data_IF_216168037464
#
_entry.id   IF_216168037464
#
_cell.length_a   1.000
_cell.length_b   1.000
_cell.length_c   1.000
_cell.angle_alpha   90.00
_cell.angle_beta   90.00
_cell.angle_gamma   90.00
#
_symmetry.space_group_name_H-M   'P 1'
#
loop_
_entity.id
_entity.type
_entity.pdbx_description
1 polymer ?
#
# COMPACT_ATOMS: atom_id res chain seq x y z
N UNK A 1 -11.44 59.99 42.34
CA UNK A 1 -11.72 59.45 40.97
C UNK A 1 -11.40 58.35 40.79
N UNK A 2 -12.23 57.25 40.63
CA UNK A 2 -11.33 55.87 40.61
C UNK A 2 -11.41 55.48 38.79
N UNK A 3 -9.93 55.08 38.55
CA UNK A 3 -9.85 55.12 37.25
C UNK A 3 -10.11 53.36 37.19
N UNK A 4 -11.10 53.07 36.39
CA UNK A 4 -11.04 51.68 36.31
C UNK A 4 -10.64 50.80 34.56
N UNK A 5 -9.11 50.72 34.89
CA UNK A 5 -9.09 49.86 33.35
C UNK A 5 -9.57 48.39 33.27
N UNK A 6 -10.36 48.72 32.00
CA UNK A 6 -10.89 47.57 31.44
C UNK A 6 -10.01 46.51 30.72
N UNK A 7 -9.43 44.98 30.63
CA UNK A 7 -8.78 44.33 30.28
C UNK A 7 -9.26 43.64 29.46
N UNK A 8 -9.58 44.41 28.21
CA UNK A 8 -9.93 43.32 27.01
C UNK A 8 -9.04 42.18 26.65
N UNK A 9 -9.58 40.97 26.80
CA UNK A 9 -9.20 39.36 26.45
C UNK A 9 -9.40 39.33 25.29
N UNK A 10 -8.49 39.48 24.24
CA UNK A 10 -8.08 39.18 22.95
C UNK A 10 -8.31 37.36 22.88
N UNK A 11 -9.17 36.78 22.79
CA UNK A 11 -9.05 35.41 22.33
C UNK A 11 -9.14 35.25 20.77
N UNK A 12 -7.84 34.35 21.14
CA UNK A 12 -7.23 33.87 19.89
C UNK A 12 -7.82 32.51 19.39
N UNK A 13 -8.69 32.57 18.35
CA UNK A 13 -9.54 31.46 17.89
C UNK A 13 -8.54 30.58 17.11
N UNK A 14 -7.90 29.54 17.71
CA UNK A 14 -7.16 28.50 17.09
C UNK A 14 -8.21 27.82 15.66
N UNK A 15 -7.88 28.17 14.60
CA UNK A 15 -8.45 27.54 13.45
C UNK A 15 -8.02 25.95 13.23
N UNK A 16 -8.90 24.74 13.63
CA UNK A 16 -8.03 23.91 13.15
C UNK A 16 -7.70 23.81 11.49
N UNK A 17 -6.36 23.75 10.88
CA UNK A 17 -6.37 22.95 10.02
C UNK A 17 -6.34 21.60 9.54
N UNK A 18 -7.77 21.12 9.09
CA UNK A 18 -7.93 19.94 8.56
C UNK A 18 -6.60 19.81 8.15
N UNK A 19 -6.14 18.60 8.14
CA UNK A 19 -5.19 18.03 6.89
C UNK A 19 -6.10 17.21 6.17
N UNK A 20 -6.22 17.83 4.89
CA UNK A 20 -7.04 17.25 3.80
C UNK A 20 -6.60 16.05 3.21
N UNK A 21 -6.93 14.81 3.96
CA UNK A 21 -6.84 13.26 3.15
C UNK A 21 -7.41 13.65 1.74
N UNK A 22 -6.42 13.17 1.51
CA UNK A 22 -6.79 13.46 -0.21
C UNK A 22 -6.91 11.57 -0.83
N UNK A 23 -8.17 11.07 -0.86
CA UNK A 23 -8.17 9.99 -1.50
C UNK A 23 -7.86 9.97 -2.74
N UNK A 24 -7.15 9.14 -3.49
CA UNK A 24 -7.47 9.27 -5.03
C UNK A 24 -7.95 8.35 -5.81
N UNK A 25 -8.26 7.04 -5.25
CA UNK A 25 -8.62 5.64 -5.60
C UNK A 25 -9.31 4.83 -4.58
N UNK A 26 -10.42 4.51 -4.79
CA UNK A 26 -10.85 3.31 -4.16
C UNK A 26 -10.17 1.96 -4.48
N UNK A 27 -10.16 1.22 -3.68
CA UNK A 27 -9.76 -0.24 -3.98
C UNK A 27 -10.25 -1.64 -4.93
N UNK A 28 -11.52 -0.69 -5.30
CA UNK A 28 -12.38 -1.17 -6.76
C UNK A 28 -11.61 -0.96 -8.35
N UNK A 29 -11.75 0.61 -8.00
CA UNK A 29 -10.90 1.36 -8.90
C UNK A 29 -9.70 0.94 -9.86
N UNK A 30 -8.69 1.05 -8.13
CA UNK A 30 -7.49 0.13 -8.93
C UNK A 30 -7.39 -0.73 -8.79
N UNK A 31 -8.17 -1.92 -8.76
CA UNK A 31 -8.32 -3.17 -9.27
C UNK A 31 -8.47 -3.32 -10.57
N UNK A 32 -9.56 -2.69 -11.49
CA UNK A 32 -10.14 -2.65 -13.02
C UNK A 32 -8.74 -1.55 -13.20
N UNK A 33 -7.64 -0.67 -12.86
CA UNK A 33 -6.79 0.13 -13.64
C UNK A 33 -5.52 -0.85 -13.68
N UNK A 34 -5.49 -2.07 -12.57
CA UNK A 34 -4.21 -2.77 -12.73
C UNK A 34 -5.09 -4.11 -13.41
N UNK A 35 -6.11 -4.16 -13.75
CA UNK A 35 -7.00 -5.63 -14.46
C UNK A 35 -8.03 -5.11 -15.64
N UNK A 36 -7.73 -4.59 -16.47
CA UNK A 36 -8.69 -3.15 -17.21
C UNK A 36 -9.74 -4.86 -18.01
N UNK A 37 -8.93 -5.78 -18.55
CA UNK A 37 -9.37 -6.57 -19.40
C UNK A 37 -10.51 -7.71 -18.10
N UNK A 38 -10.36 -7.31 -16.85
CA UNK A 38 -11.21 -8.58 -15.82
C UNK A 38 -12.93 -8.00 -16.21
N UNK A 39 -13.59 -8.79 -16.34
CA UNK A 39 -15.17 -8.95 -16.35
C UNK A 39 -15.60 -9.36 -15.23
N UNK A 40 -14.72 -9.82 -14.03
CA UNK A 40 -15.02 -10.13 -12.52
C UNK A 40 -13.94 -9.62 -11.67
N UNK A 41 -14.43 -9.36 -10.18
CA UNK A 41 -13.28 -9.70 -9.48
C UNK A 41 -13.76 -10.23 -8.14
N UNK A 42 -13.08 -12.08 -7.92
CA UNK A 42 -14.08 -12.50 -6.64
C UNK A 42 -12.83 -12.09 -5.81
N UNK A 43 -13.35 -11.97 -4.44
CA UNK A 43 -12.75 -11.38 -3.27
C UNK A 43 -12.42 -13.16 -2.13
N UNK A 44 -11.08 -13.79 -1.90
CA UNK A 44 -10.47 -15.06 -1.30
C UNK A 44 -9.61 -14.19 -0.23
N UNK A 45 -10.03 -15.02 1.11
CA UNK A 45 -9.68 -15.36 2.09
C UNK A 45 -8.78 -15.85 2.42
N UNK A 46 -7.12 -15.63 2.31
CA UNK A 46 -6.41 -16.00 2.17
C UNK A 46 -5.45 -16.35 3.75
N UNK A 47 -5.76 -17.29 4.25
CA UNK A 47 -4.87 -17.74 5.83
C UNK A 47 -3.27 -18.55 5.67
N UNK A 48 -2.44 -17.83 5.97
CA UNK A 48 -1.18 -18.89 5.78
C UNK A 48 -1.43 -18.88 7.32
N UNK A 49 -0.99 -20.10 7.53
CA UNK A 49 -0.07 -21.16 8.87
C UNK A 49 1.11 -20.84 9.29
N UNK A 50 1.32 -21.45 10.52
CA UNK A 50 2.33 -21.18 11.28
C UNK A 50 3.93 -20.87 10.62
N UNK A 51 4.31 -22.39 9.91
CA UNK A 51 4.95 -22.79 9.11
C UNK A 51 5.05 -21.40 7.95
N UNK A 52 4.33 -21.04 7.20
CA UNK A 52 4.13 -20.16 6.17
C UNK A 52 4.58 -18.53 6.72
N UNK A 53 4.29 -18.50 8.12
CA UNK A 53 4.84 -17.18 8.87
C UNK A 53 6.11 -17.15 9.34
N UNK A 54 6.72 -18.07 9.42
CA UNK A 54 8.02 -18.65 9.52
C UNK A 54 8.76 -18.65 8.63
N UNK A 55 8.48 -19.01 7.62
CA UNK A 55 8.97 -19.00 6.39
C UNK A 55 9.43 -17.58 5.94
N UNK A 56 8.55 -16.55 6.42
CA UNK A 56 8.07 -14.64 6.04
C UNK A 56 8.91 -14.18 6.62
N UNK A 57 9.03 -14.68 7.94
CA UNK A 57 10.08 -14.08 9.10
C UNK A 57 11.43 -14.22 8.86
N UNK A 58 11.98 -15.32 8.25
CA UNK A 58 12.88 -16.33 7.55
C UNK A 58 13.69 -15.29 7.09
N UNK A 59 12.62 -14.56 5.58
CA UNK A 59 12.99 -13.63 4.67
C UNK A 59 13.19 -11.99 4.91
N UNK A 60 12.97 -12.18 6.15
CA UNK A 60 13.36 -10.73 6.66
C UNK A 60 11.84 -9.69 6.35
N UNK A 61 10.55 -10.45 6.18
CA UNK A 61 9.35 -10.17 6.01
C UNK A 61 8.00 -10.14 7.18
N UNK A 62 7.77 -8.86 7.29
CA UNK A 62 6.46 -9.41 8.59
C UNK A 62 5.63 -9.36 8.13
N UNK A 63 4.68 -10.87 7.79
CA UNK A 63 3.59 -10.30 8.02
C UNK A 63 2.17 -9.82 8.33
N UNK A 64 2.42 -9.06 9.20
CA UNK A 64 1.75 -8.33 9.95
C UNK A 64 -0.08 -8.49 10.50
N UNK A 65 -0.14 -9.63 9.91
CA UNK A 65 -1.62 -10.67 9.52
C UNK A 65 -1.29 -11.66 9.10
N UNK A 66 -1.87 -12.95 9.45
CA UNK A 66 -2.59 -14.30 9.07
C UNK A 66 -3.01 -14.57 8.07
N UNK A 67 -3.88 -13.17 7.91
CA UNK A 67 -5.30 -13.67 6.87
C UNK A 67 -5.22 -12.42 6.24
N UNK A 68 -5.46 -12.51 5.02
CA UNK A 68 -5.25 -11.41 4.13
C UNK A 68 -6.74 -11.67 3.00
N UNK A 69 -6.78 -10.67 2.30
CA UNK A 69 -8.67 -10.18 1.35
C UNK A 69 -6.97 -10.03 0.38
N UNK A 70 -7.75 -10.99 -0.97
CA UNK A 70 -7.37 -11.18 -1.70
C UNK A 70 -7.95 -11.03 -2.95
N UNK A 71 -8.04 -10.10 -3.69
CA UNK A 71 -8.93 -10.01 -5.13
C UNK A 71 -8.42 -10.84 -6.42
N UNK A 72 -9.00 -11.85 -6.62
CA UNK A 72 -9.02 -12.47 -8.18
C UNK A 72 -9.44 -11.48 -9.34
N UNK A 73 -8.50 -11.23 -9.86
CA UNK A 73 -9.01 -10.90 -11.54
C UNK A 73 -9.32 -11.78 -12.18
N UNK A 74 -10.22 -11.76 -13.00
CA UNK A 74 -11.01 -13.20 -13.77
C UNK A 74 -11.56 -12.40 -14.97
N UNK A 75 -11.53 -13.11 -16.52
CA UNK A 75 -12.39 -12.84 -17.63
C UNK A 75 -12.54 -14.36 -17.63
N UNK A 76 -14.03 -14.21 -18.71
CA UNK A 76 -14.18 -15.83 -18.97
C UNK A 76 -14.08 -17.00 -17.89
N UNK A 77 -14.14 -16.67 -16.88
CA UNK A 77 -13.84 -17.52 -15.46
C UNK A 77 -12.31 -18.32 -15.33
N UNK A 78 -11.44 -17.88 -16.19
CA UNK A 78 -10.14 -17.99 -16.39
C UNK A 78 -9.24 -16.65 -15.02
N UNK A 79 -8.38 -17.06 -14.41
CA UNK A 79 -7.72 -16.29 -13.90
C UNK A 79 -6.65 -15.40 -14.61
N UNK A 80 -6.54 -13.87 -13.97
CA UNK A 80 -5.53 -12.70 -14.86
C UNK A 80 -4.29 -12.25 -13.91
N UNK A 81 -4.78 -12.70 -12.50
CA UNK A 81 -4.10 -11.81 -11.61
C UNK A 81 -4.87 -11.88 -10.62
N UNK A 82 -4.16 -10.57 -9.52
CA UNK A 82 -4.66 -10.77 -7.76
C UNK A 82 -4.55 -9.51 -7.69
N UNK A 83 -4.90 -9.01 -7.05
CA UNK A 83 -4.95 -7.69 -6.24
C UNK A 83 -5.12 -7.75 -4.64
N UNK A 84 -4.30 -6.76 -3.57
CA UNK A 84 -4.20 -7.24 -2.52
C UNK A 84 -4.22 -5.63 -2.58
N UNK A 85 -4.34 -5.52 -1.21
CA UNK A 85 -4.73 -4.04 -0.90
C UNK A 85 -4.17 -3.77 0.66
N UNK A 86 -3.35 -2.82 1.26
CA UNK A 86 -2.52 -3.30 2.36
C UNK A 86 -2.53 -1.49 3.25
N UNK A 87 -2.45 -1.14 4.55
CA UNK A 87 -1.84 0.22 4.43
C UNK A 87 -0.43 -0.07 5.65
N UNK A 88 -0.03 1.35 5.13
CA UNK A 88 1.20 1.30 6.16
C UNK A 88 1.31 2.91 6.58
N UNK A 89 1.76 3.16 7.76
CA UNK A 89 2.35 3.88 8.22
C UNK A 89 3.38 4.97 8.10
N UNK A 90 3.10 6.30 7.16
CA UNK A 90 4.09 6.91 6.35
C UNK A 90 5.21 7.74 7.31
N UNK A 91 5.11 8.56 7.74
CA UNK A 91 6.00 9.22 9.36
C UNK A 91 5.19 9.29 10.41
N UNK A 92 3.63 9.79 9.86
CA UNK A 92 2.68 10.30 10.76
C UNK A 92 1.63 9.07 10.49
N UNK A 93 1.15 9.67 9.20
CA UNK A 93 -0.56 9.03 8.50
C UNK A 93 -0.75 7.92 8.25
N UNK A 94 -1.54 6.90 8.02
CA UNK A 94 -1.86 6.24 7.12
C UNK A 94 -1.25 6.39 5.32
N UNK A 95 -0.98 5.40 5.11
CA UNK A 95 -0.61 5.75 3.20
C UNK A 95 -1.39 3.98 3.46
N UNK A 96 -2.58 4.06 2.24
CA UNK A 96 -3.59 2.95 1.86
C UNK A 96 -3.11 2.82 0.21
N UNK A 97 -2.78 1.78 0.01
CA UNK A 97 -1.82 1.27 -1.64
C UNK A 97 -3.10 -0.18 -1.71
N UNK A 98 -2.53 -0.15 -3.65
CA UNK A 98 -2.93 -1.83 -4.04
C UNK A 98 -1.87 -2.38 -4.38
N UNK A 99 -1.32 -3.34 -4.35
CA UNK A 99 -0.68 -4.04 -5.18
C UNK A 99 -1.38 -5.24 -6.15
N UNK A 100 -0.89 -4.94 -7.66
CA UNK A 100 -1.12 -5.95 -8.99
C UNK A 100 -0.30 -6.90 -8.99
N UNK A 101 -0.56 -8.19 -8.63
CA UNK A 101 0.25 -9.06 -8.95
C UNK A 101 0.19 -10.37 -10.20
N UNK A 102 0.83 -10.49 -11.47
CA UNK A 102 0.70 -10.94 -12.36
C UNK A 102 0.54 -12.36 -12.30
N UNK A 103 -0.08 -13.66 -13.38
CA UNK A 103 -0.19 -14.98 -13.32
C UNK A 103 1.78 -15.48 -12.85
N UNK A 104 2.74 -14.76 -13.42
CA UNK A 104 3.84 -15.32 -12.99
C UNK A 104 4.58 -14.64 -11.61
N UNK A 105 3.81 -14.67 -10.35
CA UNK A 105 3.88 -13.69 -9.54
C UNK A 105 4.96 -12.52 -9.28
N UNK A 106 5.04 -11.66 -10.52
CA UNK A 106 5.67 -10.83 -10.60
C UNK A 106 4.35 -9.28 -10.39
N UNK A 107 4.92 -7.88 -9.80
CA UNK A 107 4.22 -7.10 -9.84
C UNK A 107 3.63 -6.63 -11.36
N UNK A 108 2.43 -6.24 -11.13
CA UNK A 108 1.73 -5.83 -12.40
C UNK A 108 1.81 -4.19 -12.42
N UNK A 109 1.38 -3.69 -11.31
CA UNK A 109 1.41 -2.33 -10.97
C UNK A 109 1.20 -2.11 -9.30
N UNK A 110 1.47 -0.32 -8.98
CA UNK A 110 1.52 -0.33 -7.75
C UNK A 110 0.48 0.80 -7.37
N UNK A 111 -0.45 0.76 -6.96
CA UNK A 111 -1.50 2.21 -6.86
C UNK A 111 -0.95 2.61 -5.20
N UNK A 112 -0.92 3.75 -5.19
CA UNK A 112 -1.48 5.07 -3.89
C UNK A 112 -2.92 5.14 -3.79
N UNK A 113 -3.40 4.58 -2.80
CA UNK A 113 -5.05 4.85 -3.03
C UNK A 113 -5.61 5.96 -1.75
N UNK A 114 -4.69 6.72 -1.05
CA UNK A 114 -5.02 7.28 -0.26
C UNK A 114 -3.40 7.95 0.54
N UNK A 115 -3.03 9.47 0.88
CA UNK A 115 -2.21 9.70 1.08
C UNK A 115 -2.47 11.09 2.08
N UNK A 116 -2.22 11.10 3.35
CA UNK A 116 -2.42 12.07 4.53
C UNK A 116 -1.00 12.49 5.04
N UNK A 117 -0.12 11.99 4.55
CA UNK A 117 1.22 13.34 4.94
C UNK A 117 1.31 14.34 4.47
N UNK A 118 1.99 15.70 5.07
CA UNK A 118 2.21 16.91 4.25
C UNK A 118 3.02 16.73 3.52
N UNK A 119 4.09 15.45 3.05
CA UNK A 119 5.32 15.85 2.55
C UNK A 119 5.42 14.06 1.60
N UNK A 120 6.14 14.28 0.47
CA UNK A 120 6.47 12.94 0.08
C UNK A 120 5.41 12.54 -1.40
N UNK A 121 4.08 13.25 -1.00
CA UNK A 121 3.12 12.95 -2.63
C UNK A 121 4.11 12.27 -3.76
N UNK A 122 5.35 12.30 -4.20
CA UNK A 122 6.30 11.82 -5.04
C UNK A 122 5.80 10.20 -5.24
N UNK A 123 5.65 9.69 -4.27
CA UNK A 123 5.14 8.26 -4.40
C UNK A 123 3.78 7.96 -4.74
N UNK A 124 3.26 8.96 -5.45
CA UNK A 124 2.43 8.58 -5.93
C UNK A 124 2.55 8.60 -7.36
N UNK A 125 3.58 9.42 -7.91
CA UNK A 125 4.05 9.52 -9.40
C UNK A 125 4.13 8.56 -10.29
N UNK A 126 3.65 8.15 -11.34
CA UNK A 126 4.09 6.86 -12.07
C UNK A 126 5.35 6.59 -12.52
N UNK A 127 6.34 7.53 -12.34
CA UNK A 127 7.70 7.25 -12.19
C UNK A 127 8.37 6.51 -11.35
N UNK A 128 7.84 7.12 -9.97
CA UNK A 128 8.45 6.19 -8.70
C UNK A 128 7.84 5.01 -8.73
N UNK A 129 6.11 4.70 -8.41
CA UNK A 129 5.43 3.85 -8.59
C UNK A 129 5.93 2.24 -9.91
N UNK A 130 6.38 2.81 -10.73
CA UNK A 130 7.03 1.84 -12.09
C UNK A 130 8.19 0.90 -11.69
N UNK A 131 9.07 1.57 -10.50
CA UNK A 131 10.11 0.95 -10.51
C UNK A 131 9.84 -0.54 -9.31
N UNK A 132 8.42 -0.81 -9.37
CA UNK A 132 8.20 -2.32 -8.78
C UNK A 132 7.78 -3.26 -10.15
N UNK A 133 7.56 -2.50 -11.17
CA UNK A 133 6.63 -3.49 -12.62
C UNK A 133 7.83 -4.23 -12.52
N UNK A 134 7.22 -5.67 -13.04
CA UNK A 134 8.44 -6.58 -13.15
C UNK A 134 8.98 -7.80 -11.92
N UNK A 135 9.04 -6.65 -10.79
CA UNK A 135 9.16 -7.48 -9.34
C UNK A 135 8.66 -8.62 -9.18
N UNK A 136 9.74 -9.95 -8.69
CA UNK A 136 8.83 -10.96 -8.01
C UNK A 136 9.78 -11.62 -7.09
N UNK A 137 9.20 -12.50 -6.56
CA UNK A 137 9.93 -13.07 -5.75
C UNK A 137 11.37 -13.23 -5.38
N UNK A 138 12.14 -13.37 -6.25
CA UNK A 138 13.51 -13.32 -6.42
C UNK A 138 14.26 -11.93 -6.35
N UNK A 139 13.29 -10.98 -6.74
CA UNK A 139 13.52 -9.58 -6.53
C UNK A 139 13.84 -9.01 -5.44
N UNK A 140 15.12 -8.16 -5.05
CA UNK A 140 15.66 -7.50 -3.41
C UNK A 140 14.32 -6.83 -3.52
N UNK A 141 13.66 -5.79 -3.94
CA UNK A 141 12.40 -5.25 -3.65
C UNK A 141 12.76 -4.27 -2.52
N UNK A 142 14.00 -3.64 -2.53
CA UNK A 142 15.20 -2.71 -1.14
C UNK A 142 14.90 -1.05 -1.44
N UNK A 143 14.84 -0.34 -0.78
CA UNK A 143 14.89 1.43 -0.87
C UNK A 143 16.66 0.91 -0.58
N UNK A 144 17.20 2.13 -2.31
CA UNK A 144 18.66 1.80 -2.06
C UNK A 144 19.21 1.11 -2.99
N UNK A 145 18.65 -0.58 -3.04
CA UNK A 145 18.86 -1.59 -3.93
C UNK A 145 18.17 -1.22 -5.42
N UNK A 146 16.85 -1.81 -5.39
CA UNK A 146 16.63 -1.51 -6.57
C UNK A 146 14.79 -0.46 -7.16
N UNK A 147 14.78 0.28 -5.77
CA UNK A 147 13.74 1.31 -5.88
C UNK A 147 14.24 2.03 -5.41
N UNK A 148 14.56 3.36 -5.80
CA UNK A 148 15.04 4.90 -5.62
C UNK A 148 14.05 5.46 -4.47
N UNK A 149 15.18 6.26 -3.37
CA UNK A 149 14.34 6.94 -2.56
C UNK A 149 13.95 8.27 -3.27
N UNK A 150 13.13 8.93 -2.04
CA UNK A 150 12.82 10.17 -2.48
C UNK A 150 13.42 11.22 -1.48
N UNK A 151 13.89 12.19 -1.51
CA UNK A 151 14.28 13.00 -0.85
C UNK A 151 12.74 13.68 0.34
N UNK A 152 13.19 13.47 1.73
CA UNK A 152 12.19 14.13 2.47
C UNK A 152 10.72 12.82 2.55
N UNK A 153 10.70 11.85 1.50
CA UNK A 153 9.83 10.92 2.15
C UNK A 153 9.98 9.51 2.03
N UNK A 154 11.55 9.98 3.11
CA UNK A 154 12.03 8.66 3.05
C UNK A 154 11.60 6.97 3.78
N UNK A 155 10.54 7.36 5.09
CA UNK A 155 9.32 6.45 5.03
C UNK A 155 8.63 6.05 4.83
N UNK A 156 8.36 6.84 3.81
CA UNK A 156 6.80 6.43 2.88
C UNK A 156 7.34 5.80 2.08
N UNK A 157 8.42 6.21 1.52
CA UNK A 157 8.97 5.04 0.76
C UNK A 157 9.12 3.77 0.66
N UNK A 158 10.70 3.59 2.11
CA UNK A 158 10.72 2.23 2.84
C UNK A 158 9.41 1.54 3.07
N UNK A 159 8.08 1.94 3.90
CA UNK A 159 7.29 0.91 4.45
C UNK A 159 6.38 0.84 3.23
N UNK A 160 6.19 1.93 2.61
CA UNK A 160 5.51 1.12 0.98
C UNK A 160 6.27 0.10 0.16
N UNK A 161 7.43 0.43 0.17
CA UNK A 161 8.49 -0.96 -0.11
C UNK A 161 8.45 -2.23 0.24
N UNK A 162 8.99 -1.89 2.09
CA UNK A 162 8.29 -3.58 2.21
C UNK A 162 6.64 -3.83 2.29
N UNK A 163 5.60 -3.21 2.17
CA UNK A 163 4.22 -3.38 1.75
C UNK A 163 4.83 -4.23 0.57
N UNK A 164 5.45 -3.80 -0.26
CA UNK A 164 5.01 -4.38 -1.49
C UNK A 164 5.61 -5.52 -1.45
N UNK A 165 7.10 -5.61 -1.19
CA UNK A 165 7.63 -6.69 -0.92
C UNK A 165 6.95 -7.92 -0.16
N UNK A 166 6.32 -7.32 1.11
CA UNK A 166 5.47 -8.79 1.52
C UNK A 166 4.22 -9.02 1.12
N UNK A 167 3.27 -7.83 0.27
CA UNK A 167 2.57 -8.92 -0.17
C UNK A 167 2.90 -9.79 -1.76
N UNK A 168 3.83 -9.31 -2.31
CA UNK A 168 4.31 -10.46 -2.99
C UNK A 168 4.80 -11.51 -2.42
N UNK A 169 5.29 -11.79 -1.43
CA UNK A 169 5.72 -13.01 -0.61
C UNK A 169 4.35 -13.71 0.00
N UNK A 170 3.51 -12.74 0.28
CA UNK A 170 2.21 -13.48 0.84
C UNK A 170 1.33 -14.11 -0.56
N UNK A 171 1.65 -13.68 -1.54
CA UNK A 171 0.59 -14.06 -2.51
C UNK A 171 1.71 -15.51 -3.03
N UNK A 172 2.44 -14.99 -3.04
CA UNK A 172 3.58 -16.62 -3.59
C UNK A 172 3.28 -17.88 -2.50
N UNK A 173 3.36 -17.50 -1.10
CA UNK A 173 2.77 -18.51 -0.69
C UNK A 173 1.64 -19.26 -0.60
N UNK A 174 0.62 -18.29 -0.87
CA UNK A 174 -0.50 -18.48 -1.24
C UNK A 174 -1.19 -19.35 -2.14
N UNK A 175 -0.66 -18.89 -3.07
CA UNK A 175 -0.24 -19.67 -4.76
C UNK A 175 0.32 -21.27 -4.42
N UNK A 176 1.22 -21.24 -3.83
CA UNK A 176 2.04 -22.75 -3.44
C UNK A 176 1.31 -23.52 -2.90
N UNK A 177 0.30 -23.12 -1.96
CA UNK A 177 -0.61 -23.96 -1.16
C UNK A 177 -1.69 -23.78 -1.81
N UNK A 178 -2.31 -23.67 -2.59
CA UNK A 178 -3.14 -23.93 -3.85
C UNK A 178 -4.37 -23.07 -3.13
N UNK A 179 -3.91 -21.92 -2.44
CA UNK A 179 -5.22 -20.96 -2.10
C UNK A 179 -5.60 -20.00 -3.01
N UNK A 180 -5.05 -19.65 -3.90
CA UNK A 180 -4.98 -18.87 -5.00
C UNK A 180 -5.02 -19.17 -6.53
#
# INVERSE_FOLDING_TARGET
MRIVLALSALAVAVVPTSAFAVDYLSAEQAARLMFPDADAFETRSVRLDAAQLQQLDAQGVRARSATWAVRVARRGGATLGFVVTDAVVGKVELIDYAVGIALDGSVRQVEILSYRESHGFEIRLPAWRRQFVGKGGTSAIGIGDDIANISGATLSCTHVTDGVRRIVAVVALARQAGAL
#
